data_IF_228609659748
#
_entry.id   IF_228609659748
#
_cell.length_a   1.000
_cell.length_b   1.000
_cell.length_c   1.000
_cell.angle_alpha   90.00
_cell.angle_beta   90.00
_cell.angle_gamma   90.00
#
_symmetry.space_group_name_H-M   'P 1'
#
loop_
_entity.id
_entity.type
_entity.pdbx_description
1 polymer ?
#
# COMPACT_ATOMS: atom_id res chain seq x y z
N UNK A 1 -16.35 4.99 -13.98
CA UNK A 1 -15.63 5.52 -13.43
C UNK A 1 -15.47 4.29 -13.07
N UNK A 2 -14.00 4.20 -12.60
CA UNK A 2 -12.85 3.07 -12.37
C UNK A 2 -12.81 2.87 -10.55
N UNK A 3 -13.52 4.41 -10.01
CA UNK A 3 -12.84 4.58 -8.86
C UNK A 3 -13.72 3.19 -8.14
N UNK A 4 -14.52 2.76 -8.14
CA UNK A 4 -15.68 1.74 -7.71
C UNK A 4 -15.16 0.70 -8.19
N UNK A 5 -14.44 0.19 -8.71
CA UNK A 5 -13.61 -1.06 -9.59
C UNK A 5 -13.11 -1.86 -8.34
N UNK A 6 -13.53 -3.13 -8.06
CA UNK A 6 -12.56 -3.79 -6.76
C UNK A 6 -11.01 -3.96 -7.22
N UNK A 7 -10.26 -3.94 -6.24
CA UNK A 7 -8.79 -4.21 -6.25
C UNK A 7 -8.30 -5.46 -7.62
N UNK A 8 -7.29 -4.91 -8.58
CA UNK A 8 -6.58 -5.30 -8.85
C UNK A 8 -5.93 -6.61 -8.30
N UNK A 9 -5.44 -7.92 -8.86
CA UNK A 9 -5.02 -9.11 -8.58
C UNK A 9 -3.50 -8.52 -7.83
N UNK A 10 -3.28 -7.14 -9.10
CA UNK A 10 -1.96 -6.84 -8.77
C UNK A 10 -1.66 -5.68 -7.39
N UNK A 11 -2.52 -4.82 -7.70
CA UNK A 11 -2.55 -4.07 -6.56
C UNK A 11 -3.01 -5.10 -4.93
N UNK A 12 -3.33 -5.65 -5.01
CA UNK A 12 -3.69 -7.05 -4.24
C UNK A 12 -2.01 -7.25 -3.43
N UNK A 13 -1.51 -7.95 -4.71
CA UNK A 13 -0.23 -8.45 -4.49
C UNK A 13 1.03 -7.31 -3.35
N UNK A 14 0.93 -5.81 -3.89
CA UNK A 14 1.70 -4.76 -4.09
C UNK A 14 1.28 -4.47 -2.50
N UNK A 15 0.24 -4.25 -2.25
CA UNK A 15 -0.61 -3.59 -1.00
C UNK A 15 -0.31 -4.86 0.23
N UNK A 16 -0.61 -5.91 -0.26
CA UNK A 16 -0.21 -7.20 1.05
C UNK A 16 1.21 -7.34 1.51
N UNK A 17 2.24 -6.70 0.22
CA UNK A 17 3.39 -6.93 0.63
C UNK A 17 4.11 -5.41 1.47
N UNK A 18 3.38 -4.69 0.83
CA UNK A 18 3.84 -3.78 1.81
C UNK A 18 3.18 -2.97 3.06
N UNK A 19 2.17 -3.91 3.36
CA UNK A 19 1.41 -3.96 4.83
C UNK A 19 2.39 -4.96 5.28
N UNK A 20 2.95 -5.92 4.99
CA UNK A 20 3.53 -6.95 5.74
C UNK A 20 4.72 -6.42 6.22
N UNK A 21 5.45 -5.32 5.20
CA UNK A 21 6.63 -4.42 5.24
C UNK A 21 6.77 -3.99 6.78
N UNK A 22 5.51 -2.80 6.61
CA UNK A 22 4.89 -2.41 7.48
C UNK A 22 4.13 -2.42 8.75
N UNK A 23 4.14 -3.91 9.17
CA UNK A 23 3.58 -4.69 9.95
C UNK A 23 2.13 -3.74 10.28
N UNK A 24 1.46 -3.68 9.16
CA UNK A 24 0.23 -3.30 9.54
C UNK A 24 -0.50 -4.01 7.84
N UNK A 25 -0.68 -5.15 8.79
CA UNK A 25 -1.69 -6.10 7.54
C UNK A 25 -3.42 -6.12 7.80
N UNK A 26 -3.30 -4.93 8.21
CA UNK A 26 -5.11 -4.53 8.40
C UNK A 26 -5.46 -3.58 7.34
N UNK A 27 -4.54 -3.09 6.81
CA UNK A 27 -4.07 -2.28 5.39
C UNK A 27 -4.78 -2.81 4.51
N UNK A 28 -4.49 -4.07 4.16
CA UNK A 28 -4.55 -4.84 2.94
C UNK A 28 -6.60 -5.30 3.21
N UNK A 29 -7.06 -5.25 2.60
CA UNK A 29 -8.29 -6.08 2.62
C UNK A 29 -8.99 -6.02 0.74
N UNK A 30 -9.44 -7.32 1.27
CA UNK A 30 -9.84 -8.15 -0.09
C UNK A 30 -11.03 -7.27 -0.84
N UNK A 31 -11.47 -6.44 0.15
CA UNK A 31 -12.90 -5.68 -0.61
C UNK A 31 -12.19 -4.00 -0.91
N UNK A 32 -11.40 -3.96 -1.38
CA UNK A 32 -11.12 -2.83 -1.28
C UNK A 32 -11.29 -2.52 -2.65
N UNK A 33 -11.64 -1.14 -3.01
CA UNK A 33 -11.71 -0.62 -4.42
C UNK A 33 -10.27 -0.07 -5.31
N UNK A 34 -10.60 0.04 -6.26
CA UNK A 34 -9.11 0.36 -6.56
C UNK A 34 -8.12 1.79 -6.31
N UNK A 35 -9.48 2.57 -6.07
CA UNK A 35 -8.95 4.13 -5.57
C UNK A 35 -8.33 3.62 -4.39
N UNK A 36 -9.25 3.59 -2.92
CA UNK A 36 -9.09 2.87 -1.88
C UNK A 36 -6.81 2.18 -1.51
N UNK A 37 -7.23 1.25 -2.88
CA UNK A 37 -5.79 0.00 -2.77
C UNK A 37 -4.54 1.39 -3.33
N UNK A 38 -5.18 2.19 -4.02
CA UNK A 38 -4.30 3.16 -4.64
C UNK A 38 -3.94 4.10 -3.19
N UNK A 39 -4.61 4.61 -2.45
CA UNK A 39 -4.21 5.04 -1.98
C UNK A 39 -3.34 5.01 -0.66
N UNK A 40 -3.99 3.54 -0.26
CA UNK A 40 -3.01 2.66 0.53
C UNK A 40 -1.67 2.42 0.36
N UNK A 41 -2.24 1.89 -0.72
CA UNK A 41 -0.42 2.07 -1.16
C UNK A 41 0.68 2.70 -1.35
N UNK A 42 0.14 4.44 -1.91
CA UNK A 42 0.83 5.12 -1.89
C UNK A 42 0.91 5.68 -0.12
N UNK A 43 -0.10 5.44 0.88
CA UNK A 43 0.36 5.71 2.26
C UNK A 43 1.36 4.80 2.90
N UNK A 44 1.32 3.77 2.40
CA UNK A 44 2.49 2.79 3.27
C UNK A 44 3.86 2.88 2.65
N UNK A 45 3.81 2.68 1.11
CA UNK A 45 4.97 3.77 0.46
C UNK A 45 5.90 4.42 1.10
N UNK A 46 4.70 5.87 1.36
CA UNK A 46 5.47 6.76 1.69
C UNK A 46 6.33 6.26 3.32
N UNK A 47 5.33 5.69 4.48
CA UNK A 47 5.36 5.63 5.10
C UNK A 47 7.06 4.74 5.66
N UNK A 48 7.06 3.81 4.61
CA UNK A 48 8.41 2.90 4.62
C UNK A 48 9.32 3.76 4.31
N UNK A 49 9.46 4.87 3.08
CA UNK A 49 10.30 5.61 3.08
C UNK A 49 11.21 6.15 4.52
N UNK A 50 9.94 6.25 5.17
CA UNK A 50 9.85 6.73 6.79
C UNK A 50 10.97 6.30 7.46
N UNK A 51 10.44 5.07 7.50
CA UNK A 51 11.09 4.33 8.47
C UNK A 51 12.59 3.49 8.22
N UNK A 52 12.66 3.32 6.64
CA UNK A 52 14.10 3.07 6.26
C UNK A 52 14.77 4.18 6.63
N UNK A 53 14.38 5.65 6.62
CA UNK A 53 15.18 6.68 6.69
C UNK A 53 15.68 7.30 5.38
N UNK A 54 16.21 8.57 6.20
CA UNK A 54 16.70 9.09 4.59
C UNK A 54 17.88 8.48 4.55
N UNK A 55 18.31 8.50 3.09
CA UNK A 55 19.51 8.08 2.64
C UNK A 55 20.82 8.45 3.31
N UNK A 56 21.11 7.81 4.22
CA UNK A 56 22.33 8.29 4.88
C UNK A 56 23.32 8.97 3.63
N UNK A 57 23.49 9.18 3.50
CA UNK A 57 24.47 9.86 2.94
C UNK A 57 25.21 10.23 3.77
N UNK A 58 25.52 10.74 4.05
CA UNK A 58 26.48 10.78 5.00
C UNK A 58 26.91 10.74 4.48
#
# INVERSE_FOLDING_TARGET
MSADQPITAEQAATLKRLAEAAYELETFQPNLTRAEADLRIAMLTAKLKLLDGPPHTL
#
